data_IF_435451109890
#
_entry.id   IF_435451109890
#
_cell.length_a   1.000
_cell.length_b   1.000
_cell.length_c   1.000
_cell.angle_alpha   90.00
_cell.angle_beta   90.00
_cell.angle_gamma   90.00
#
_symmetry.space_group_name_H-M   'P 1'
#
loop_
_entity.id
_entity.type
_entity.pdbx_description
1 polymer ?
#
# COMPACT_ATOMS: atom_id res chain seq x y z
N UNK A 1 -7.13 -1.32 29.12
CA UNK A 1 -6.85 0.57 29.18
C UNK A 1 -7.53 0.91 27.97
N UNK A 2 -8.70 2.01 28.34
CA UNK A 2 -9.13 2.98 27.23
C UNK A 2 -8.07 3.60 26.99
N UNK A 3 -7.75 4.17 25.48
CA UNK A 3 -6.95 5.68 25.69
C UNK A 3 -8.01 6.63 25.95
N UNK A 4 -7.67 7.55 26.84
CA UNK A 4 -8.20 8.64 27.11
C UNK A 4 -8.59 9.59 26.11
N UNK A 5 -8.10 9.62 25.48
CA UNK A 5 -8.17 10.78 24.42
C UNK A 5 -8.57 10.05 22.61
N UNK A 6 -8.76 8.57 22.55
CA UNK A 6 -8.89 8.43 21.34
C UNK A 6 -10.60 7.71 21.73
N UNK A 7 -11.53 8.69 20.67
CA UNK A 7 -12.63 8.37 20.35
C UNK A 7 -12.86 7.00 19.98
N UNK A 8 -12.52 6.50 18.69
CA UNK A 8 -12.63 5.53 17.43
C UNK A 8 -11.16 5.69 16.73
N UNK A 9 -11.08 4.45 16.38
CA UNK A 9 -10.01 4.54 15.23
C UNK A 9 -10.00 3.04 14.36
N UNK A 10 -9.34 2.76 13.82
CA UNK A 10 -9.03 1.64 13.01
C UNK A 10 -7.37 1.36 12.95
N UNK A 11 -6.93 0.31 12.70
CA UNK A 11 -5.43 -0.51 12.83
C UNK A 11 -5.73 -1.07 11.03
N UNK A 12 -4.90 -0.45 10.05
CA UNK A 12 -4.61 -0.54 8.60
C UNK A 12 -3.83 -1.72 8.41
N UNK A 13 -3.01 -1.76 9.46
CA UNK A 13 -1.36 -2.43 8.57
C UNK A 13 -1.34 -2.98 10.12
N UNK A 14 -0.17 -4.04 10.45
CA UNK A 14 0.26 -4.76 11.13
C UNK A 14 1.61 -5.09 10.50
N UNK A 15 2.69 -4.79 11.70
CA UNK A 15 4.17 -5.37 11.30
C UNK A 15 4.83 -5.94 12.40
N UNK A 16 5.84 -6.29 12.50
CA UNK A 16 6.74 -6.66 13.74
C UNK A 16 8.07 -5.89 13.84
N UNK A 17 8.44 -5.68 14.94
CA UNK A 17 9.46 -4.53 15.31
C UNK A 17 9.91 -5.31 16.60
N UNK A 18 11.07 -5.30 16.79
CA UNK A 18 11.64 -6.11 18.09
C UNK A 18 10.73 -7.62 19.05
N UNK A 19 9.88 -7.90 18.39
CA UNK A 19 9.34 -9.21 19.05
C UNK A 19 7.95 -8.84 19.36
N UNK A 20 7.86 -7.42 19.24
CA UNK A 20 6.33 -6.61 19.22
C UNK A 20 5.48 -6.61 18.14
N UNK A 21 4.51 -7.03 17.91
CA UNK A 21 3.20 -6.07 17.07
C UNK A 21 3.23 -4.94 17.12
N UNK A 22 2.97 -4.58 16.29
CA UNK A 22 2.92 -2.96 15.60
C UNK A 22 1.83 -3.08 15.04
N UNK A 23 0.51 -2.53 15.43
CA UNK A 23 -0.71 -1.90 14.34
C UNK A 23 -0.13 -0.84 14.31
N UNK A 24 -0.32 0.00 13.23
CA UNK A 24 -0.69 1.28 12.42
C UNK A 24 -2.08 1.49 11.73
N UNK A 25 -2.50 2.43 11.70
CA UNK A 25 -4.06 3.11 11.21
C UNK A 25 -3.97 4.41 11.42
N UNK A 26 -5.18 4.60 12.25
CA UNK A 26 -5.36 6.37 12.54
C UNK A 26 -6.50 6.29 14.18
N UNK A 27 -6.42 7.27 14.84
CA UNK A 27 -7.35 7.86 15.83
C UNK A 27 -8.17 9.21 15.66
N UNK A 28 -8.89 9.20 15.91
CA UNK A 28 -10.32 9.72 15.70
C UNK A 28 -10.11 10.41 17.48
N UNK A 29 -9.98 11.85 17.60
CA UNK A 29 -10.26 12.42 18.65
C UNK A 29 -10.48 13.93 18.94
N UNK A 30 -11.04 14.69 19.75
CA UNK A 30 -11.09 15.95 20.01
C UNK A 30 -12.50 16.09 19.78
N UNK A 31 -13.46 15.35 19.61
CA UNK A 31 -15.49 15.41 19.05
C UNK A 31 -15.08 15.22 17.39
N UNK A 32 -14.40 13.93 16.87
CA UNK A 32 -14.31 13.84 15.60
C UNK A 32 -13.70 14.39 14.60
N UNK A 33 -12.79 15.92 15.38
CA UNK A 33 -12.33 17.45 14.56
C UNK A 33 -10.70 16.51 14.43
N UNK A 34 -10.37 15.34 15.22
CA UNK A 34 -8.64 15.31 14.93
C UNK A 34 -8.71 14.06 13.96
N UNK A 35 -8.04 13.47 13.12
CA UNK A 35 -7.73 12.14 13.02
C UNK A 35 -6.08 12.28 12.49
N UNK A 36 -5.36 11.51 13.59
CA UNK A 36 -4.16 11.07 13.58
C UNK A 36 -3.52 9.80 13.21
N UNK A 37 -2.58 9.98 12.19
CA UNK A 37 -1.98 8.42 12.52
C UNK A 37 -1.54 7.79 14.04
N UNK A 38 -2.05 6.26 14.00
CA UNK A 38 -1.69 6.01 15.24
C UNK A 38 -0.97 4.37 15.24
N UNK A 39 -0.06 4.30 16.04
CA UNK A 39 1.10 3.34 16.33
C UNK A 39 0.89 3.07 17.57
N UNK A 40 0.19 1.51 17.27
CA UNK A 40 0.03 1.03 18.98
C UNK A 40 0.92 -0.60 18.78
N UNK A 41 1.64 -0.36 20.01
CA UNK A 41 2.65 -1.45 20.36
C UNK A 41 2.05 -2.81 21.18
N UNK A 42 2.31 -4.25 20.49
CA UNK A 42 1.76 -5.49 21.57
C UNK A 42 2.80 -6.02 22.06
N UNK A 43 2.81 -6.91 23.01
CA UNK A 43 3.93 -7.96 23.26
C UNK A 43 3.30 -9.15 22.13
N UNK A 44 4.20 -10.05 22.24
CA UNK A 44 3.79 -11.37 21.08
C UNK A 44 2.99 -12.01 22.08
N UNK A 45 2.20 -11.97 23.31
CA UNK A 45 1.50 -12.65 23.56
C UNK A 45 -0.02 -11.50 23.82
N UNK A 46 -0.06 -10.23 22.79
CA UNK A 46 -1.37 -9.71 22.39
C UNK A 46 -1.55 -8.84 23.33
N UNK A 47 -0.48 -8.52 24.64
CA UNK A 47 -0.79 -7.61 25.52
C UNK A 47 -0.40 -6.02 25.36
N UNK A 48 -1.47 -5.12 25.46
CA UNK A 48 -0.80 -3.62 25.02
C UNK A 48 0.03 -3.35 25.57
N UNK A 49 0.76 -2.73 24.73
CA UNK A 49 2.07 -1.78 25.45
C UNK A 49 2.11 -0.50 25.20
N UNK A 50 1.92 -0.19 24.24
CA UNK A 50 2.00 1.60 24.15
C UNK A 50 1.28 2.37 23.03
N UNK A 51 0.96 2.90 23.08
CA UNK A 51 0.36 3.87 21.61
C UNK A 51 1.35 4.72 21.12
N UNK A 52 1.33 5.86 19.95
CA UNK A 52 1.82 7.15 19.80
C UNK A 52 0.53 7.15 18.69
N UNK A 53 0.63 8.83 18.73
CA UNK A 53 -0.45 9.81 18.00
C UNK A 53 0.66 10.43 16.83
N UNK A 54 0.27 10.51 15.58
CA UNK A 54 0.99 11.75 14.62
C UNK A 54 0.14 12.03 13.96
N UNK A 55 0.21 13.75 13.86
CA UNK A 55 -0.81 14.53 13.50
C UNK A 55 0.32 15.09 12.54
N UNK A 56 0.04 15.20 11.35
CA UNK A 56 0.89 15.88 10.29
C UNK A 56 0.50 17.43 9.59
N UNK A 57 -0.54 18.24 10.54
CA UNK A 57 -1.41 19.26 10.08
C UNK A 57 -2.73 19.27 9.26
N UNK A 58 -2.81 18.13 9.30
CA UNK A 58 -4.33 17.88 8.38
C UNK A 58 -5.26 16.45 9.33
N UNK A 59 -6.02 15.60 8.43
CA UNK A 59 -6.32 14.17 8.52
C UNK A 59 -5.34 13.71 8.54
N UNK A 60 -4.98 12.93 9.21
CA UNK A 60 -3.15 11.57 9.16
C UNK A 60 -3.82 10.43 9.43
N UNK A 61 -3.90 9.68 7.92
CA UNK A 61 -4.12 8.01 8.35
C UNK A 61 -2.70 6.98 7.51
N UNK A 62 -2.31 6.20 8.95
CA UNK A 62 -1.45 5.40 8.56
C UNK A 62 -1.75 3.99 7.88
N UNK A 63 -1.51 3.99 6.52
CA UNK A 63 -1.78 2.66 5.74
C UNK A 63 -0.87 1.67 5.91
N UNK A 64 0.22 1.45 6.22
CA UNK A 64 1.61 0.93 5.74
C UNK A 64 2.37 0.76 6.77
N UNK A 65 3.43 -0.26 7.44
CA UNK A 65 4.70 0.08 8.60
C UNK A 65 5.29 -0.97 7.35
N UNK A 66 6.47 -1.15 7.68
CA UNK A 66 7.86 -1.58 7.79
C UNK A 66 8.70 -1.73 8.95
N UNK A 67 9.13 -2.82 9.12
CA UNK A 67 10.25 -2.34 10.10
C UNK A 67 11.36 -2.42 9.71
N UNK A 68 11.94 -1.56 10.51
CA UNK A 68 13.84 -1.28 10.37
C UNK A 68 14.88 -2.32 10.98
N UNK A 69 16.02 -2.57 10.57
CA UNK A 69 17.11 -3.38 11.20
C UNK A 69 17.39 -2.82 12.40
N UNK A 70 17.27 -1.44 12.43
CA UNK A 70 17.79 -1.05 13.92
C UNK A 70 16.61 -1.13 15.13
N UNK A 71 15.59 -1.40 14.67
CA UNK A 71 14.14 -1.70 15.22
C UNK A 71 13.13 -0.50 15.38
N UNK A 72 13.47 0.58 14.55
CA UNK A 72 12.19 1.49 14.08
C UNK A 72 11.34 1.55 13.24
N UNK A 73 10.68 1.82 12.22
CA UNK A 73 9.31 1.78 11.48
C UNK A 73 9.52 2.83 10.28
N UNK A 74 9.77 2.54 9.23
CA UNK A 74 8.80 3.27 8.36
C UNK A 74 7.46 3.03 8.14
N UNK A 75 6.69 4.34 8.25
CA UNK A 75 5.54 4.29 7.93
C UNK A 75 5.09 5.26 6.87
N UNK A 76 3.65 4.44 5.77
CA UNK A 76 3.13 4.82 5.00
C UNK A 76 2.16 5.28 4.95
N UNK A 77 1.25 6.50 4.54
CA UNK A 77 -0.18 7.14 4.55
C UNK A 77 -0.62 7.95 3.95
N UNK A 78 -1.43 8.80 3.98
CA UNK A 78 -2.26 9.51 3.22
C UNK A 78 -2.33 11.14 3.97
N UNK A 79 -2.45 12.30 4.10
CA UNK A 79 -2.89 13.26 4.46
C UNK A 79 -3.61 13.99 3.60
N UNK A 80 -5.02 14.46 4.19
CA UNK A 80 -5.83 15.78 3.59
C UNK A 80 -6.41 16.24 4.61
N UNK A 81 -5.45 17.87 3.57
CA UNK A 81 -5.85 19.00 4.15
C UNK A 81 -7.71 19.62 4.14
N UNK A 82 -7.98 20.21 4.86
CA UNK A 82 -9.65 20.74 5.28
C UNK A 82 -10.18 21.81 3.86
N UNK A 83 -8.83 21.95 2.96
CA UNK A 83 -8.88 22.93 2.21
C UNK A 83 -9.86 22.95 0.76
N UNK A 84 -9.84 21.20 0.87
CA UNK A 84 -10.24 20.27 -0.54
C UNK A 84 -9.10 19.87 -1.03
N UNK A 85 -8.38 19.86 -1.19
CA UNK A 85 -6.99 19.53 -1.59
C UNK A 85 -7.40 18.09 -1.74
N UNK A 86 -6.93 16.88 -2.46
CA UNK A 86 -7.00 15.73 -2.75
C UNK A 86 -5.56 15.34 -1.54
N UNK A 87 -5.93 13.88 -1.69
CA UNK A 87 -4.99 13.53 -0.44
C UNK A 87 -3.44 13.81 -1.06
N UNK A 88 -2.70 13.85 -0.53
CA UNK A 88 -1.01 13.74 -0.67
C UNK A 88 -0.73 12.56 0.05
N UNK A 89 0.47 11.83 -0.11
CA UNK A 89 1.16 10.51 0.43
C UNK A 89 2.20 11.09 1.34
N UNK A 90 2.50 10.52 2.42
CA UNK A 90 3.54 10.79 3.53
C UNK A 90 4.04 9.63 3.55
N UNK A 91 5.21 9.50 3.80
CA UNK A 91 6.37 8.52 4.20
C UNK A 91 7.18 9.18 5.79
N UNK A 92 7.06 8.45 7.01
CA UNK A 92 7.61 8.75 7.88
C UNK A 92 8.89 7.55 8.03
N UNK A 93 10.09 8.23 8.98
CA UNK A 93 10.63 7.22 9.70
C UNK A 93 10.63 6.95 11.63
N UNK A 94 10.61 6.65 12.22
CA UNK A 94 10.30 6.71 13.78
C UNK A 94 11.78 5.57 13.06
N UNK A 95 13.03 5.99 14.84
CA UNK A 95 13.46 5.36 15.33
C UNK A 95 12.64 3.99 16.52
N UNK A 96 13.96 3.25 16.83
CA UNK A 96 13.41 2.33 17.89
C UNK A 96 12.69 2.66 19.32
N UNK A 97 13.06 4.23 19.28
CA UNK A 97 12.38 4.79 20.78
C UNK A 97 11.35 5.57 20.19
N UNK A 98 10.63 5.57 18.80
CA UNK A 98 9.26 6.31 18.38
C UNK A 98 9.50 7.29 18.03
N UNK A 99 10.71 8.18 18.00
CA UNK A 99 10.58 9.46 17.71
C UNK A 99 11.33 9.96 16.39
N UNK A 100 10.19 10.54 15.82
CA UNK A 100 10.31 10.82 14.19
C UNK A 100 11.79 11.00 14.23
N UNK A 101 12.20 10.88 13.16
CA UNK A 101 13.60 10.68 12.49
C UNK A 101 13.78 11.87 11.40
N UNK A 102 12.34 11.18 10.30
CA UNK A 102 12.47 12.49 9.26
C UNK A 102 10.68 11.91 9.04
N UNK A 103 9.92 13.15 8.18
CA UNK A 103 8.90 12.74 7.48
C UNK A 103 8.62 13.56 6.02
N UNK A 104 8.35 13.02 4.95
CA UNK A 104 7.88 13.75 3.94
C UNK A 104 6.56 13.30 3.16
N UNK A 105 6.03 14.19 2.40
CA UNK A 105 5.14 14.20 1.60
C UNK A 105 5.34 14.07 0.41
N UNK A 106 4.90 13.29 -0.61
CA UNK A 106 4.94 12.64 -1.95
C UNK A 106 4.81 13.52 -2.31
N UNK A 107 5.69 13.71 -4.08
CA UNK A 107 5.76 14.79 -4.93
C UNK A 107 4.24 14.89 -5.62
N UNK A 108 3.77 13.29 -5.81
CA UNK A 108 2.14 13.44 -6.31
C UNK A 108 0.98 12.97 -5.15
N UNK A 109 -0.21 13.74 -5.68
CA UNK A 109 -1.11 13.76 -4.82
C UNK A 109 -1.50 12.16 -4.84
N UNK A 110 -1.28 11.14 -3.42
CA UNK A 110 -1.43 9.83 -3.73
C UNK A 110 -2.29 9.35 -2.25
N UNK A 111 -2.50 7.96 -2.19
CA UNK A 111 -2.26 7.87 -1.19
C UNK A 111 -1.64 6.44 -0.95
N UNK A 112 -0.32 6.07 0.11
CA UNK A 112 0.63 5.08 0.00
C UNK A 112 -0.33 3.94 0.93
N UNK A 113 -0.60 2.74 0.25
CA UNK A 113 -0.96 1.63 0.89
C UNK A 113 -0.25 0.48 1.13
N UNK A 114 0.90 0.55 0.92
CA UNK A 114 1.89 -0.53 1.18
C UNK A 114 3.71 0.43 0.79
N UNK A 115 4.09 -0.55 2.03
CA UNK A 115 5.62 0.15 2.12
C UNK A 115 6.66 -1.04 2.60
N UNK A 116 7.78 -1.51 1.85
CA UNK A 116 8.54 -2.30 2.13
C UNK A 116 10.28 -2.09 2.09
N UNK A 117 11.01 -2.67 2.94
CA UNK A 117 12.49 -2.04 2.61
C UNK A 117 13.14 -3.13 2.40
N UNK A 118 14.26 -2.73 1.40
CA UNK A 118 14.63 -3.64 1.01
C UNK A 118 16.29 -4.09 1.48
N UNK A 119 17.11 -4.96 0.96
CA UNK A 119 18.37 -5.59 1.69
C UNK A 119 19.21 -4.27 2.07
N UNK A 120 19.30 -3.29 1.31
CA UNK A 120 20.23 -2.34 1.14
C UNK A 120 19.72 -1.40 2.21
N UNK A 121 18.41 -1.43 2.88
CA UNK A 121 17.51 -0.65 3.67
C UNK A 121 16.86 0.31 2.76
N UNK A 122 16.47 0.85 1.48
CA UNK A 122 16.14 1.35 0.51
C UNK A 122 14.68 1.09 0.77
N UNK A 123 13.74 2.16 0.65
CA UNK A 123 12.38 1.66 1.07
C UNK A 123 11.79 1.91 0.00
N UNK A 124 11.07 1.04 -0.67
CA UNK A 124 9.49 1.28 -1.66
C UNK A 124 8.69 1.39 -0.94
N UNK A 125 7.35 2.19 -1.42
CA UNK A 125 6.45 2.80 -1.02
C UNK A 125 5.50 2.59 -2.18
N UNK A 126 4.13 2.17 -2.35
CA UNK A 126 3.34 1.80 -3.45
C UNK A 126 1.82 1.98 -3.17
N UNK A 127 1.22 3.03 -4.47
CA UNK A 127 -0.20 3.23 -3.80
C UNK A 127 -0.95 3.32 -4.83
N UNK A 128 -1.85 4.37 -4.69
CA UNK A 128 -2.82 4.95 -5.56
C UNK A 128 -2.62 6.59 -5.65
N UNK A 129 -2.54 7.00 -7.25
CA UNK A 129 -2.61 8.49 -7.57
C UNK A 129 -3.67 9.08 -8.23
N UNK A 130 -4.36 9.62 -7.89
CA UNK A 130 -5.31 10.80 -8.22
C UNK A 130 -4.66 11.22 -9.77
N UNK A 131 -4.46 11.52 -10.82
CA UNK A 131 -4.76 12.24 -12.06
C UNK A 131 -5.85 13.24 -12.49
N UNK A 132 -5.48 13.93 -12.73
CA UNK A 132 -6.66 15.68 -13.52
C UNK A 132 -7.94 14.69 -13.85
N UNK A 133 -8.02 13.82 -14.86
CA UNK A 133 -9.07 13.41 -15.29
C UNK A 133 -9.88 12.30 -14.16
N UNK A 134 -9.65 12.26 -12.96
CA UNK A 134 -9.82 11.42 -12.20
C UNK A 134 -9.76 10.26 -12.10
N UNK A 135 -8.82 9.59 -12.94
CA UNK A 135 -8.53 8.36 -13.30
C UNK A 135 -7.50 8.39 -12.23
N UNK A 136 -7.64 6.72 -11.54
CA UNK A 136 -6.16 5.80 -10.64
C UNK A 136 -5.76 5.57 -11.31
N UNK A 137 -4.16 5.34 -10.76
CA UNK A 137 -2.88 5.08 -11.23
C UNK A 137 -2.38 4.49 -9.92
N UNK A 138 -1.62 3.91 -10.69
CA UNK A 138 -0.66 2.65 -9.41
C UNK A 138 0.82 3.66 -9.69
N UNK A 139 1.27 3.80 -8.36
CA UNK A 139 2.43 4.98 -8.67
C UNK A 139 3.29 3.83 -7.26
N UNK A 140 4.55 4.03 -7.80
CA UNK A 140 5.59 3.53 -6.93
C UNK A 140 6.91 4.70 -6.72
N UNK A 141 7.15 4.70 -5.69
CA UNK A 141 8.31 5.45 -5.18
C UNK A 141 9.84 4.16 -4.41
N UNK A 142 10.66 4.36 -5.38
CA UNK A 142 11.73 3.90 -4.33
C UNK A 142 12.52 5.50 -3.38
N UNK A 143 13.33 5.42 -1.91
CA UNK A 143 13.60 6.02 -1.26
C UNK A 143 15.02 5.44 -0.67
N UNK A 144 16.03 6.45 -0.36
CA UNK A 144 17.09 5.70 0.50
C UNK A 144 16.09 6.09 1.88
N UNK A 145 17.34 5.52 2.53
CA UNK A 145 17.08 4.76 3.91
C UNK A 145 16.84 6.51 5.10
N UNK A 146 17.20 7.46 4.38
CA UNK A 146 16.95 8.74 5.14
C UNK A 146 16.01 9.85 4.19
N UNK A 147 15.29 8.85 2.96
CA UNK A 147 13.82 9.39 2.98
C UNK A 147 14.00 10.46 1.62
N UNK A 148 15.26 10.25 0.88
CA UNK A 148 15.29 10.80 -0.02
C UNK A 148 14.89 10.09 -1.53
N UNK A 149 14.24 10.53 -2.29
CA UNK A 149 13.48 9.60 -3.41
C UNK A 149 14.95 9.61 -4.49
N UNK A 150 15.04 8.21 -4.85
CA UNK A 150 15.73 7.76 -5.62
C UNK A 150 14.99 7.46 -7.51
N UNK A 151 14.15 7.06 -6.88
CA UNK A 151 13.32 6.91 -8.09
C UNK A 151 11.85 6.89 -8.31
N UNK A 152 10.91 6.85 -9.27
CA UNK A 152 9.68 6.96 -9.24
C UNK A 152 9.31 6.37 -10.62
N UNK A 153 7.73 5.53 -10.47
CA UNK A 153 7.47 4.76 -11.70
C UNK A 153 5.19 5.09 -11.44
N UNK A 154 5.39 5.30 -12.69
CA UNK A 154 3.75 5.32 -12.95
C UNK A 154 3.19 3.96 -13.77
N UNK A 155 2.39 3.53 -13.41
CA UNK A 155 1.71 2.08 -13.80
C UNK A 155 -0.23 2.00 -14.17
N UNK A 156 -0.30 2.24 -15.46
CA UNK A 156 -1.58 1.91 -16.02
C UNK A 156 -2.37 3.25 -16.49
N UNK A 157 -1.73 4.29 -16.72
CA UNK A 157 -2.21 5.48 -17.12
C UNK A 157 -2.90 5.02 -18.65
N UNK A 158 -2.68 4.38 -19.06
CA UNK A 158 -3.11 4.34 -20.55
C UNK A 158 -4.22 3.05 -20.71
N UNK A 159 -4.74 2.44 -19.75
CA UNK A 159 -5.47 1.18 -20.01
C UNK A 159 -6.69 1.87 -19.95
N UNK A 160 -7.15 2.97 -20.01
CA UNK A 160 -8.94 3.11 -20.41
C UNK A 160 -9.56 2.82 -18.59
N UNK A 161 -8.67 2.38 -18.10
CA UNK A 161 -9.11 1.67 -16.08
C UNK A 161 -8.67 2.85 -15.16
N UNK A 162 -9.53 2.62 -14.08
CA UNK A 162 -8.56 3.31 -12.81
C UNK A 162 -7.79 2.11 -12.14
N UNK A 163 -6.39 2.15 -11.56
CA UNK A 163 -5.68 1.27 -10.89
C UNK A 163 -5.66 1.72 -9.14
N UNK A 164 -5.28 0.67 -8.76
CA UNK A 164 -5.10 1.10 -7.19
C UNK A 164 -4.42 -0.30 -6.62
N UNK A 165 -3.20 0.14 -6.24
CA UNK A 165 -2.02 -0.74 -5.85
C UNK A 165 -2.44 -0.56 -4.42
N UNK A 166 -2.48 -2.14 -3.97
CA UNK A 166 -2.99 -2.43 -2.72
C UNK A 166 -2.13 -2.82 -1.68
N UNK A 167 -1.18 -3.67 -2.17
CA UNK A 167 0.20 -4.97 -1.48
C UNK A 167 1.22 -4.93 -2.29
N UNK A 168 2.27 -5.04 -1.57
CA UNK A 168 3.66 -4.97 -1.84
C UNK A 168 4.41 -5.87 -1.67
N UNK A 169 5.22 -6.60 -2.32
CA UNK A 169 6.47 -7.88 -1.59
C UNK A 169 7.37 -7.45 -2.47
N UNK A 170 8.84 -7.79 -1.91
CA UNK A 170 10.05 -7.26 -2.80
C UNK A 170 10.49 -8.96 -2.36
N UNK A 171 11.51 -9.29 -3.03
CA UNK A 171 12.37 -10.71 -3.34
C UNK A 171 13.65 -10.55 -2.94
N UNK A 172 14.87 -11.32 -2.74
CA UNK A 172 16.07 -10.91 -2.08
C UNK A 172 16.78 -10.21 -2.95
N UNK A 173 16.48 -9.94 -4.30
CA UNK A 173 17.50 -9.33 -5.49
C UNK A 173 16.55 -7.68 -5.56
N UNK A 174 15.52 -7.59 -4.85
CA UNK A 174 14.85 -6.60 -5.03
C UNK A 174 13.23 -6.13 -6.06
N UNK A 175 13.37 -7.57 -6.47
CA UNK A 175 12.63 -7.12 -7.71
C UNK A 175 10.91 -6.88 -6.80
N UNK A 176 9.57 -6.30 -7.31
CA UNK A 176 8.74 -5.85 -7.00
C UNK A 176 7.71 -6.29 -7.37
N UNK A 177 6.59 -6.80 -6.67
CA UNK A 177 5.29 -7.30 -6.79
C UNK A 177 4.30 -6.68 -6.32
N UNK A 178 3.32 -5.94 -7.16
CA UNK A 178 2.35 -5.08 -6.59
C UNK A 178 0.78 -5.36 -6.37
N UNK A 179 0.38 -6.72 -6.10
CA UNK A 179 -1.19 -6.58 -6.14
C UNK A 179 -1.46 -5.38 -6.23
N UNK A 180 -2.27 -5.18 -7.30
CA UNK A 180 -3.73 -3.98 -7.51
C UNK A 180 -5.21 -4.75 -7.78
N UNK A 181 -6.03 -3.70 -7.53
CA UNK A 181 -7.47 -4.14 -8.64
C UNK A 181 -7.55 -2.66 -9.78
N UNK A 182 -7.72 -2.67 -10.54
CA UNK A 182 -8.71 -1.60 -11.34
C UNK A 182 -10.12 -1.66 -11.47
N UNK A 183 -10.71 -1.03 -12.23
CA UNK A 183 -12.03 -0.46 -12.67
C UNK A 183 -11.70 0.37 -13.95
N UNK A 184 -12.90 -0.64 -14.49
CA UNK A 184 -12.98 -0.30 -16.18
C UNK A 184 -14.29 0.85 -16.07
N UNK A 185 -13.93 1.95 -17.17
CA UNK A 185 -14.63 2.86 -16.90
C UNK A 185 -16.00 2.64 -17.65
N UNK A 186 -17.20 2.88 -17.08
CA UNK A 186 -18.54 2.25 -17.26
C UNK A 186 -18.77 0.88 -16.99
N UNK A 187 -18.08 0.59 -16.10
CA UNK A 187 -18.20 -1.17 -15.90
C UNK A 187 -18.58 -1.44 -14.04
N UNK A 188 -18.69 -2.48 -14.08
CA UNK A 188 -19.33 -2.86 -12.27
C UNK A 188 -18.69 -3.78 -11.71
N UNK A 189 -17.23 -4.12 -12.27
CA UNK A 189 -16.32 -5.39 -12.11
C UNK A 189 -15.09 -4.66 -11.53
N UNK A 190 -14.69 -4.83 -10.37
CA UNK A 190 -12.86 -4.68 -9.95
C UNK A 190 -12.41 -5.75 -9.82
N UNK A 191 -11.52 -6.28 -11.16
CA UNK A 191 -10.38 -7.36 -11.23
C UNK A 191 -9.39 -6.99 -10.36
N UNK A 192 -8.68 -8.09 -10.07
CA UNK A 192 -7.62 -7.88 -9.43
C UNK A 192 -6.30 -8.37 -10.21
N UNK A 193 -5.56 -7.61 -10.42
CA UNK A 193 -4.05 -8.13 -11.01
C UNK A 193 -2.75 -8.23 -10.04
N UNK A 194 -1.25 -8.32 -10.80
CA UNK A 194 -0.34 -8.37 -10.12
C UNK A 194 0.85 -7.62 -10.98
N UNK A 195 1.19 -6.14 -10.79
CA UNK A 195 2.51 -6.03 -11.57
C UNK A 195 3.49 -6.23 -10.93
N UNK A 196 4.71 -6.81 -12.03
CA UNK A 196 5.74 -7.19 -11.46
C UNK A 196 7.10 -6.16 -12.16
N UNK A 197 7.48 -5.23 -11.34
CA UNK A 197 8.89 -4.71 -11.32
C UNK A 197 10.54 -5.06 -11.34
N UNK A 198 11.16 -4.96 -12.10
CA UNK A 198 12.96 -5.27 -11.95
C UNK A 198 12.98 -4.55 -10.55
N UNK A 199 14.08 -4.52 -9.43
CA UNK A 199 14.34 -3.68 -8.40
C UNK A 199 15.24 -2.39 -8.45
N UNK A 200 14.92 -1.90 -10.11
CA UNK A 200 15.25 -0.88 -10.06
C UNK A 200 14.04 0.17 -11.01
N UNK A 201 12.82 -0.33 -10.89
CA UNK A 201 11.68 0.15 -11.65
C UNK A 201 12.34 0.71 -13.09
N UNK A 202 12.69 -0.08 -13.62
CA UNK A 202 13.53 0.30 -15.25
C UNK A 202 12.55 -0.04 -16.31
N UNK A 203 11.88 -1.41 -15.77
CA UNK A 203 10.59 -2.09 -16.33
C UNK A 203 9.53 -2.93 -15.80
N UNK A 204 8.57 -2.86 -16.39
CA UNK A 204 7.23 -3.52 -15.72
C UNK A 204 7.37 -4.77 -17.00
N UNK A 205 7.58 -6.01 -16.57
CA UNK A 205 7.76 -7.12 -17.61
C UNK A 205 6.49 -7.94 -17.65
N UNK A 206 5.21 -7.86 -16.67
CA UNK A 206 4.12 -8.24 -17.07
C UNK A 206 3.05 -7.75 -15.96
N UNK A 207 1.69 -7.29 -16.55
CA UNK A 207 0.11 -6.76 -15.58
C UNK A 207 -0.47 -8.36 -15.77
N UNK A 208 -0.56 -8.83 -15.29
CA UNK A 208 -1.75 -10.03 -15.07
C UNK A 208 -3.15 -9.41 -14.69
N UNK A 209 -3.98 -9.70 -15.43
CA UNK A 209 -5.60 -9.01 -14.32
C UNK A 209 -5.84 -10.56 -14.40
N UNK A 210 -6.96 -10.68 -13.60
CA UNK A 210 -7.75 -11.74 -13.48
C UNK A 210 -9.34 -10.92 -13.76
N UNK A 211 -10.28 -11.14 -14.93
CA UNK A 211 -11.46 -10.55 -14.92
C UNK A 211 -12.59 -11.47 -15.01
N UNK A 212 -11.98 -12.85 -14.35
CA UNK A 212 -13.04 -13.86 -14.54
C UNK A 212 -14.14 -13.74 -13.44
N UNK A 213 -15.45 -14.12 -14.02
CA UNK A 213 -16.58 -13.65 -13.01
C UNK A 213 -16.66 -15.03 -12.44
N UNK A 214 -16.22 -15.35 -10.74
CA UNK A 214 -16.43 -16.06 -9.96
C UNK A 214 -18.35 -16.73 -9.90
N UNK A 215 -17.94 -18.10 -10.52
CA UNK A 215 -19.80 -18.37 -10.04
C UNK A 215 -19.23 -18.95 -9.16
N UNK A 216 -20.69 -18.42 -7.89
CA UNK A 216 -20.83 -19.09 -6.94
C UNK A 216 -20.74 -20.59 -7.05
N UNK A 217 -20.43 -21.41 -7.09
CA UNK A 217 -20.39 -22.90 -6.22
C UNK A 217 -21.41 -22.82 -4.68
N UNK A 218 -22.69 -23.06 -5.38
CA UNK A 218 -23.30 -23.34 -4.44
C UNK A 218 -23.73 -25.02 -3.99
N UNK A 219 -22.72 -25.02 -2.83
CA UNK A 219 -22.80 -26.58 -2.04
C UNK A 219 -23.46 -26.36 -1.61
N UNK A 220 -24.98 -27.24 -1.93
CA UNK A 220 -25.84 -27.59 -0.75
C UNK A 220 -24.81 -28.54 -0.20
N UNK A 221 -24.59 -28.44 1.18
CA UNK A 221 -23.65 -28.98 2.28
C UNK A 221 -24.67 -30.71 2.43
N UNK A 222 -24.46 -31.31 1.37
CA UNK A 222 -24.35 -32.68 1.71
C UNK A 222 -23.57 -33.22 2.44
N UNK A 223 -23.85 -33.68 3.66
CA UNK A 223 -22.91 -34.58 4.85
C UNK A 223 -22.85 -35.83 4.06
N UNK A 224 -21.91 -36.01 3.97
CA UNK A 224 -21.53 -37.66 3.51
C UNK A 224 -19.50 -37.72 3.52
N UNK A 225 -19.12 -38.45 3.95
CA UNK A 225 -17.35 -38.77 4.44
C UNK A 225 -16.47 -38.43 3.18
N UNK A 226 -15.91 -37.99 3.15
CA UNK A 226 -14.50 -38.15 2.75
C UNK A 226 -14.23 -37.95 0.60
N UNK A 227 -13.94 -37.42 0.14
CA UNK A 227 -13.04 -37.81 -0.77
C UNK A 227 -12.83 -36.16 -1.16
N UNK A 228 -11.73 -35.36 -1.04
CA UNK A 228 -10.98 -34.89 -2.19
C UNK A 228 -10.53 -34.68 -3.11
N UNK A 229 -11.57 -34.05 -4.15
CA UNK A 229 -10.47 -34.44 -5.71
C UNK A 229 -10.84 -32.75 -5.79
N UNK A 230 -9.62 -32.35 -5.81
CA UNK A 230 -9.46 -30.60 -6.33
C UNK A 230 -9.61 -31.17 -8.09
N UNK A 231 -11.22 -30.32 -8.44
CA UNK A 231 -11.28 -29.79 -9.57
C UNK A 231 -10.22 -29.18 -9.94
N UNK A 232 -8.93 -28.73 -11.20
CA UNK A 232 -8.57 -27.25 -11.25
C UNK A 232 -9.38 -26.98 -12.48
N UNK A 233 -10.03 -26.13 -11.70
CA UNK A 233 -10.44 -24.78 -12.70
C UNK A 233 -9.62 -23.97 -13.38
N UNK A 234 -9.21 -24.14 -14.68
CA UNK A 234 -8.40 -23.38 -15.37
C UNK A 234 -8.44 -22.05 -15.63
N UNK A 235 -7.66 -21.10 -14.51
CA UNK A 235 -7.92 -19.42 -14.48
C UNK A 235 -6.93 -19.47 -15.87
N UNK A 236 -7.99 -18.46 -17.00
CA UNK A 236 -7.90 -17.54 -18.35
C UNK A 236 -7.17 -16.62 -17.56
N UNK A 237 -6.13 -16.17 -17.39
CA UNK A 237 -5.40 -14.66 -17.11
C UNK A 237 -5.63 -14.41 -18.46
N UNK A 238 -6.01 -13.26 -18.93
CA UNK A 238 -5.44 -12.63 -19.73
C UNK A 238 -4.51 -11.71 -19.99
N UNK A 239 -3.18 -11.81 -20.44
CA UNK A 239 -2.24 -11.00 -20.68
C UNK A 239 -2.20 -10.08 -21.83
N UNK A 240 -2.53 -8.79 -21.11
CA UNK A 240 -2.16 -8.05 -22.47
C UNK A 240 -0.35 -7.89 -23.21
N UNK A 241 -0.52 -8.18 -24.41
CA UNK A 241 0.78 -7.46 -24.72
C UNK A 241 1.26 -6.14 -24.95
N UNK A 242 1.94 -5.52 -23.68
CA UNK A 242 2.22 -4.73 -24.00
C UNK A 242 3.77 -4.40 -24.85
N UNK A 243 3.67 -3.24 -25.94
CA UNK A 243 5.15 -3.00 -25.94
C UNK A 243 5.52 -1.89 -24.99
N UNK A 244 6.65 -2.35 -25.09
CA UNK A 244 7.25 -2.33 -24.02
C UNK A 244 8.05 -0.65 -24.69
N UNK A 245 7.65 0.50 -24.30
CA UNK A 245 8.21 1.81 -24.77
C UNK A 245 8.26 2.61 -23.31
N UNK A 246 8.88 2.68 -22.54
CA UNK A 246 9.38 3.72 -21.64
C UNK A 246 9.55 5.19 -22.05
N UNK A 247 8.64 5.63 -22.44
CA UNK A 247 8.98 7.50 -22.65
C UNK A 247 9.67 7.99 -21.59
N UNK A 248 10.68 8.71 -22.03
CA UNK A 248 11.33 9.79 -21.44
C UNK A 248 10.64 10.76 -21.22
N UNK A 249 9.46 11.08 -20.20
CA UNK A 249 9.28 12.38 -20.24
C UNK A 249 9.22 12.76 -18.99
N UNK A 250 10.06 13.67 -18.92
CA UNK A 250 10.54 14.04 -17.15
C UNK A 250 10.72 13.12 -16.13
N UNK A 251 11.38 13.44 -14.83
CA UNK A 251 11.86 12.54 -13.97
C UNK A 251 11.03 11.02 -13.60
N UNK A 252 10.11 11.11 -14.26
CA UNK A 252 8.79 9.99 -14.05
C UNK A 252 9.02 8.94 -14.86
N UNK A 253 9.40 7.73 -14.89
CA UNK A 253 8.88 6.62 -15.71
C UNK A 253 7.06 6.16 -15.74
N UNK A 254 6.95 5.98 -17.04
CA UNK A 254 5.50 5.49 -17.37
C UNK A 254 5.18 4.06 -17.50
N UNK A 255 4.43 3.09 -17.10
CA UNK A 255 4.39 1.81 -17.60
C UNK A 255 2.86 1.81 -18.06
N UNK A 256 2.84 1.09 -19.73
CA UNK A 256 1.50 1.29 -20.09
C UNK A 256 0.98 0.10 -19.37
#
# INVERSE_FOLDING_TARGET
>A
RRLASVQSGEFMAVTESRGQAVGVGYAVSGNFSKVSALIARFSHEGEFLSTKEIHLGGTTQAHAAASTRDGGLVIGGSLSHHDGTSEQGFILRLSADDKIEWAHLTPSQMRIQAVEIDTNGDIVATGSREDQDAQWAVQAYRLTADGRILSQIRIGERMGSSFSGKAMTLDERGNIRIAFNSALVGGSYNPIGLIRLDGQESSCDQVSEDTSQTQEVSSTLATTTSNWSANEGQLVATSYPTQTEVLPISDEKICL
#
